data_IF_742356218237
#
_entry.id   IF_742356218237
#
_cell.length_a   1.000
_cell.length_b   1.000
_cell.length_c   1.000
_cell.angle_alpha   90.00
_cell.angle_beta   90.00
_cell.angle_gamma   90.00
#
_symmetry.space_group_name_H-M   'P 1'
#
loop_
_entity.id
_entity.type
_entity.pdbx_description
1 polymer ?
#
# COMPACT_ATOMS: atom_id res chain seq x y z
N UNK A 1 23.92 33.93 -54.83
CA UNK A 1 24.63 32.65 -53.58
C UNK A 1 24.01 32.89 -52.68
N UNK A 2 23.06 31.38 -52.44
CA UNK A 2 21.47 31.14 -51.82
C UNK A 2 21.57 31.62 -50.29
N UNK A 3 21.01 32.65 -49.33
CA UNK A 3 20.68 32.86 -48.42
C UNK A 3 20.08 30.93 -48.23
N UNK A 4 20.98 29.81 -46.96
CA UNK A 4 20.36 28.96 -46.70
C UNK A 4 20.61 29.19 -45.75
N UNK A 5 19.08 29.91 -44.53
CA UNK A 5 18.90 29.87 -43.33
C UNK A 5 18.63 28.60 -42.96
N UNK A 6 19.40 28.09 -41.91
CA UNK A 6 18.91 26.56 -41.54
C UNK A 6 17.65 26.89 -40.29
N UNK A 7 16.82 26.06 -41.00
CA UNK A 7 15.44 26.06 -39.82
C UNK A 7 15.97 24.98 -38.89
N UNK A 8 16.46 25.82 -37.88
CA UNK A 8 17.20 24.72 -36.70
C UNK A 8 15.95 23.62 -36.42
N UNK A 9 15.92 22.44 -36.68
CA UNK A 9 14.74 21.39 -36.38
C UNK A 9 14.92 21.12 -35.12
N UNK A 10 13.62 21.53 -34.27
CA UNK A 10 13.57 21.59 -32.63
C UNK A 10 13.55 19.91 -32.43
N UNK A 11 14.36 19.38 -31.75
CA UNK A 11 14.57 18.33 -31.05
C UNK A 11 14.36 18.35 -29.85
N UNK A 12 14.20 16.66 -29.06
CA UNK A 12 14.11 16.47 -28.13
C UNK A 12 15.76 16.33 -27.10
N UNK A 13 16.05 16.78 -26.45
CA UNK A 13 17.44 16.95 -25.12
C UNK A 13 17.61 15.21 -25.13
N UNK A 14 16.75 14.69 -24.55
CA UNK A 14 17.10 13.36 -24.11
C UNK A 14 16.82 11.74 -25.25
N UNK A 15 15.89 11.80 -25.61
CA UNK A 15 15.81 11.06 -27.32
C UNK A 15 16.34 11.34 -28.41
N UNK A 16 16.41 12.83 -29.15
CA UNK A 16 17.21 13.08 -29.77
C UNK A 16 15.90 13.22 -31.08
N UNK A 17 14.65 12.39 -30.92
CA UNK A 17 13.55 12.61 -31.72
C UNK A 17 12.95 14.36 -32.28
N UNK A 18 12.90 14.42 -33.22
CA UNK A 18 12.63 15.70 -33.81
C UNK A 18 10.70 15.63 -33.75
N UNK A 19 10.52 17.13 -33.37
CA UNK A 19 9.19 17.45 -32.87
C UNK A 19 8.09 17.16 -33.92
N UNK A 20 8.15 16.49 -35.34
CA UNK A 20 7.36 15.98 -36.30
C UNK A 20 7.22 13.93 -35.45
N UNK A 21 7.73 14.18 -34.49
CA UNK A 21 7.36 12.28 -34.23
C UNK A 21 7.29 12.20 -32.93
N UNK A 22 6.81 13.41 -32.21
CA UNK A 22 6.05 13.39 -31.01
C UNK A 22 5.13 14.46 -30.81
N UNK A 23 4.00 13.90 -29.76
CA UNK A 23 3.11 14.27 -29.78
C UNK A 23 2.98 15.93 -29.01
N UNK A 24 3.50 16.16 -27.49
CA UNK A 24 4.27 17.31 -27.19
C UNK A 24 5.12 17.13 -26.91
N UNK A 25 5.89 18.62 -27.24
CA UNK A 25 7.79 19.12 -27.02
C UNK A 25 7.43 20.22 -25.80
N UNK A 26 7.78 20.25 -24.96
CA UNK A 26 8.03 21.33 -23.70
C UNK A 26 9.24 21.61 -23.70
N UNK A 27 9.27 23.19 -24.01
CA UNK A 27 10.50 24.01 -23.83
C UNK A 27 10.70 24.27 -22.55
N UNK A 28 11.98 24.77 -22.14
CA UNK A 28 12.22 25.43 -21.11
C UNK A 28 13.50 25.48 -20.96
N UNK A 29 14.73 26.68 -20.44
CA UNK A 29 15.89 27.33 -20.56
C UNK A 29 16.97 26.67 -21.56
N UNK A 30 16.15 26.70 -22.42
CA UNK A 30 17.06 26.29 -23.91
C UNK A 30 17.33 24.83 -24.28
N UNK A 31 16.48 23.98 -23.37
CA UNK A 31 16.15 22.96 -23.50
C UNK A 31 14.66 22.02 -24.44
N UNK A 32 14.37 20.71 -24.47
CA UNK A 32 13.70 20.67 -25.16
C UNK A 32 13.30 18.87 -24.14
N UNK A 33 12.33 18.68 -24.14
CA UNK A 33 11.42 17.56 -23.89
C UNK A 33 10.05 16.94 -24.20
N UNK A 34 10.35 15.69 -24.76
CA UNK A 34 9.01 15.16 -25.44
C UNK A 34 8.10 14.42 -24.39
N UNK A 35 7.01 14.18 -24.37
CA UNK A 35 6.08 13.79 -23.43
C UNK A 35 6.45 12.18 -23.38
N UNK A 36 6.80 11.29 -24.15
CA UNK A 36 7.61 10.09 -24.00
C UNK A 36 8.80 9.88 -22.73
N UNK A 37 9.26 11.17 -22.97
CA UNK A 37 10.68 11.03 -22.01
C UNK A 37 10.38 11.52 -20.65
N UNK A 38 9.09 12.41 -20.53
CA UNK A 38 8.75 13.24 -19.42
C UNK A 38 8.14 11.67 -18.74
N UNK A 39 7.24 10.71 -19.35
CA UNK A 39 6.82 9.72 -18.99
C UNK A 39 7.61 8.47 -18.13
N UNK A 40 8.72 8.38 -18.64
CA UNK A 40 9.97 7.86 -18.79
C UNK A 40 10.44 7.90 -17.38
N UNK A 41 10.95 9.71 -17.49
CA UNK A 41 11.54 10.09 -16.18
C UNK A 41 10.36 10.10 -14.82
N UNK A 42 9.45 10.42 -15.28
CA UNK A 42 8.60 9.78 -13.75
C UNK A 42 8.29 8.30 -13.69
N UNK A 43 8.18 7.57 -14.44
CA UNK A 43 8.39 6.04 -13.86
C UNK A 43 9.73 6.04 -13.16
N UNK A 44 11.25 6.18 -13.40
CA UNK A 44 11.84 6.07 -12.86
C UNK A 44 11.86 6.56 -11.94
N UNK A 45 11.65 8.23 -11.64
CA UNK A 45 11.34 8.54 -10.22
C UNK A 45 10.45 7.84 -8.85
N UNK A 46 9.38 7.11 -10.14
CA UNK A 46 8.21 6.71 -8.72
C UNK A 46 8.92 5.43 -8.32
N UNK A 47 10.02 4.63 -9.09
CA UNK A 47 10.70 3.81 -8.63
C UNK A 47 11.62 4.17 -7.87
N UNK A 48 12.50 5.28 -7.83
CA UNK A 48 13.47 5.73 -6.74
C UNK A 48 12.60 6.09 -5.70
N UNK A 49 11.43 6.66 -5.24
CA UNK A 49 10.58 6.77 -4.60
C UNK A 49 10.48 5.80 -3.34
N UNK A 50 10.68 4.44 -4.40
CA UNK A 50 9.89 3.37 -3.55
C UNK A 50 11.50 2.42 -3.18
N UNK A 51 12.72 3.20 -3.60
CA UNK A 51 13.94 2.89 -2.79
C UNK A 51 14.58 3.63 -1.69
N UNK A 52 13.67 5.08 -1.24
CA UNK A 52 14.38 5.69 -0.50
C UNK A 52 13.51 5.68 0.72
N UNK A 53 13.06 4.65 1.00
CA UNK A 53 12.52 4.18 2.69
C UNK A 53 13.37 4.36 3.77
N UNK A 54 14.70 5.05 3.67
CA UNK A 54 15.26 5.45 4.87
C UNK A 54 15.31 6.71 5.16
N UNK A 55 14.76 7.28 6.40
CA UNK A 55 14.60 8.83 6.86
C UNK A 55 13.75 9.38 6.41
N UNK A 56 12.70 9.58 6.77
CA UNK A 56 11.39 10.70 6.77
C UNK A 56 10.39 10.07 7.68
N UNK A 57 10.19 10.49 9.19
CA UNK A 57 9.08 9.80 9.78
C UNK A 57 7.74 9.74 9.06
N UNK A 58 7.06 8.44 9.27
CA UNK A 58 6.05 7.67 8.43
C UNK A 58 4.89 8.64 8.61
N UNK A 59 4.81 9.60 7.33
CA UNK A 59 3.63 9.99 7.08
C UNK A 59 3.12 8.85 6.30
N UNK A 60 2.71 7.34 6.59
CA UNK A 60 2.07 6.57 5.56
C UNK A 60 0.77 7.38 4.81
N UNK A 61 0.70 8.15 4.00
CA UNK A 61 0.31 8.59 2.71
C UNK A 61 -0.49 7.34 2.31
N UNK A 62 -1.27 6.15 2.88
CA UNK A 62 -2.05 5.34 2.01
C UNK A 62 -3.19 6.03 1.11
N UNK A 63 -3.00 6.32 0.19
CA UNK A 63 -3.94 7.46 -0.46
C UNK A 63 -5.52 6.48 -0.43
N UNK A 64 -6.51 7.16 0.32
CA UNK A 64 -7.59 6.20 0.55
C UNK A 64 -8.31 5.69 -1.21
N UNK A 65 -8.03 5.64 -2.00
CA UNK A 65 -8.25 5.48 -3.42
C UNK A 65 -8.05 3.76 -3.42
N UNK A 66 -7.33 3.26 -3.00
CA UNK A 66 -6.71 2.12 -2.81
C UNK A 66 -7.28 1.03 -1.99
N UNK A 67 -7.69 1.96 -0.91
CA UNK A 67 -8.53 0.40 -0.44
C UNK A 67 -9.35 -0.35 -0.74
N UNK A 68 -9.44 -1.82 -1.09
CA UNK A 68 -10.88 -2.43 -1.48
C UNK A 68 -12.24 -2.24 -0.94
N UNK A 69 -12.89 -2.80 -1.49
CA UNK A 69 -14.31 -2.00 -1.19
C UNK A 69 -14.29 -3.52 -0.13
N UNK A 70 -15.74 -3.42 1.12
CA UNK A 70 -15.77 -4.79 1.48
C UNK A 70 -16.40 -5.64 0.89
N UNK A 71 -16.91 -5.18 -0.45
CA UNK A 71 -17.31 -6.27 -1.22
C UNK A 71 -16.57 -6.89 -1.98
N UNK A 72 -15.55 -6.57 -2.39
CA UNK A 72 -14.55 -7.22 -2.76
C UNK A 72 -13.45 -8.08 -1.97
N UNK A 73 -13.14 -7.12 -0.77
CA UNK A 73 -12.52 -8.36 0.09
C UNK A 73 -13.16 -9.32 0.44
N UNK A 74 -15.33 -9.75 0.64
CA UNK A 74 -15.63 -10.63 0.97
C UNK A 74 -15.54 -11.19 -0.22
N UNK A 75 -15.35 -10.91 -1.68
CA UNK A 75 -16.04 -12.26 -2.98
C UNK A 75 -14.15 -13.11 -3.06
N UNK A 76 -12.79 -12.18 -2.34
CA UNK A 76 -11.54 -12.93 -2.66
C UNK A 76 -11.73 -13.74 -0.83
N UNK A 77 -12.25 -13.31 0.02
CA UNK A 77 -12.60 -14.62 1.29
C UNK A 77 -13.62 -15.55 0.90
N UNK A 78 -14.32 -15.56 -0.33
CA UNK A 78 -15.38 -16.42 -0.56
C UNK A 78 -14.12 -17.37 -1.57
N UNK A 79 -13.39 -17.42 -2.00
CA UNK A 79 -12.85 -18.46 -2.84
C UNK A 79 -11.87 -19.41 -2.21
N UNK A 80 -10.92 -18.71 -0.61
CA UNK A 80 -10.63 -19.86 0.20
C UNK A 80 -11.05 -20.15 1.14
N UNK A 81 -12.10 -19.53 1.77
CA UNK A 81 -13.79 -20.10 3.18
C UNK A 81 -14.59 -20.21 2.03
N UNK A 82 -15.19 -21.39 2.42
CA UNK A 82 -16.81 -21.84 2.21
C UNK A 82 -17.22 -21.41 3.19
N UNK A 83 -18.55 -20.71 3.32
CA UNK A 83 -19.77 -20.40 3.90
C UNK A 83 -19.32 -19.79 4.89
N UNK A 84 -20.02 -19.32 6.37
CA UNK A 84 -18.95 -18.31 7.25
C UNK A 84 -19.62 -16.92 7.03
N UNK A 85 -20.96 -17.05 6.10
CA UNK A 85 -20.81 -14.82 5.40
C UNK A 85 -21.43 -14.12 6.30
N UNK A 86 -21.87 -14.22 7.77
CA UNK A 86 -21.56 -13.51 8.90
C UNK A 86 -20.46 -12.85 9.10
N UNK A 87 -19.34 -13.78 9.09
CA UNK A 87 -18.23 -13.79 9.53
C UNK A 87 -16.99 -12.76 8.49
N UNK A 88 -17.47 -12.82 7.59
CA UNK A 88 -17.15 -12.38 6.09
C UNK A 88 -17.15 -10.99 5.94
N UNK A 89 -18.85 -10.55 6.21
CA UNK A 89 -19.05 -9.29 5.98
C UNK A 89 -18.69 -8.58 7.47
N UNK A 90 -18.15 -8.95 8.27
CA UNK A 90 -17.99 -8.25 9.45
C UNK A 90 -16.87 -8.08 9.22
N UNK A 91 -15.58 -9.38 9.24
CA UNK A 91 -14.52 -8.72 8.35
C UNK A 91 -14.03 -7.78 7.72
N UNK A 92 -14.72 -8.14 6.52
CA UNK A 92 -14.67 -7.17 5.72
C UNK A 92 -14.67 -5.87 5.68
N UNK A 93 -15.97 -5.70 6.32
CA UNK A 93 -16.37 -4.32 6.94
C UNK A 93 -15.54 -3.68 7.98
N UNK A 94 -14.76 -4.50 8.90
CA UNK A 94 -13.76 -4.25 10.00
C UNK A 94 -12.80 -3.63 10.05
N UNK A 95 -12.05 -4.42 8.57
CA UNK A 95 -10.88 -4.17 7.57
C UNK A 95 -10.71 -2.97 6.75
N UNK A 96 -11.89 -2.66 6.01
CA UNK A 96 -12.28 -1.32 5.65
C UNK A 96 -12.12 0.29 6.22
N UNK A 97 -12.70 -0.32 7.77
CA UNK A 97 -13.02 0.81 8.52
C UNK A 97 -11.99 1.33 9.06
N UNK A 98 -10.29 -0.05 9.71
CA UNK A 98 -9.61 -0.08 9.57
C UNK A 98 -8.52 0.96 8.99
N UNK A 99 -8.62 0.61 7.50
CA UNK A 99 -7.56 1.34 6.69
C UNK A 99 -8.16 2.59 6.78
N UNK A 100 -9.56 2.95 6.46
CA UNK A 100 -9.99 4.66 7.06
C UNK A 100 -9.69 4.89 7.93
N UNK A 101 -9.64 4.77 9.12
CA UNK A 101 -9.32 5.33 10.29
C UNK A 101 -7.50 5.30 10.17
N UNK A 102 -6.89 4.65 9.82
CA UNK A 102 -5.29 5.22 9.52
C UNK A 102 -5.09 6.41 8.54
N UNK A 103 -5.68 6.23 7.55
CA UNK A 103 -5.69 7.68 6.54
C UNK A 103 -6.14 8.63 7.14
N UNK A 104 -7.02 8.89 8.36
CA UNK A 104 -7.55 9.63 9.04
C UNK A 104 -6.85 10.77 10.10
N UNK A 105 -5.64 9.54 10.32
CA UNK A 105 -4.88 9.75 11.30
C UNK A 105 -4.15 10.75 11.22
N UNK A 106 -4.51 12.12 12.06
CA UNK A 106 -3.76 13.68 11.92
C UNK A 106 -4.68 14.64 11.05
N UNK A 107 -5.72 14.79 10.39
CA UNK A 107 -6.64 15.31 9.39
C UNK A 107 -8.03 15.99 10.30
N UNK A 108 -8.33 15.03 11.19
CA UNK A 108 -9.94 15.76 11.99
C UNK A 108 -10.06 15.46 13.32
N UNK A 109 -10.26 16.66 14.08
CA UNK A 109 -10.43 16.54 15.88
C UNK A 109 -11.54 15.94 15.91
N UNK A 110 -12.18 14.35 15.48
CA UNK A 110 -12.44 13.33 15.67
C UNK A 110 -11.84 12.26 15.99
N UNK A 111 -12.14 11.68 17.02
CA UNK A 111 -11.52 10.10 17.41
C UNK A 111 -12.23 9.32 17.04
N UNK A 112 -10.94 8.95 16.09
CA UNK A 112 -12.12 7.10 15.73
C UNK A 112 -11.29 5.95 16.64
N UNK A 113 -12.56 5.23 17.16
CA UNK A 113 -12.24 4.36 18.22
C UNK A 113 -11.80 2.93 17.04
N UNK A 114 -10.80 2.23 17.51
CA UNK A 114 -10.51 0.78 17.29
C UNK A 114 -11.10 -0.06 17.23
N UNK A 115 -11.83 -0.58 15.68
CA UNK A 115 -12.90 -2.38 15.96
C UNK A 115 -11.68 -3.15 16.06
N UNK A 116 -11.54 -3.86 17.23
CA UNK A 116 -11.43 -5.07 17.63
C UNK A 116 -12.12 -5.80 17.16
N UNK A 117 -12.02 -7.27 16.75
CA UNK A 117 -12.68 -8.60 16.11
C UNK A 117 -12.17 -9.68 17.30
N UNK A 118 -13.45 -10.10 17.75
CA UNK A 118 -13.80 -11.44 17.99
C UNK A 118 -14.35 -12.33 17.80
N UNK A 119 -13.66 -13.25 17.47
CA UNK A 119 -14.19 -14.52 15.90
C UNK A 119 -14.47 -15.78 17.43
N UNK A 120 -15.43 -16.64 17.02
CA UNK A 120 -16.26 -17.38 18.07
C UNK A 120 -16.52 -18.33 17.17
N UNK A 121 -16.33 -19.69 17.48
CA UNK A 121 -16.26 -20.68 16.90
C UNK A 121 -15.88 -22.20 16.71
N UNK A 122 -16.90 -23.54 16.46
CA UNK A 122 -15.93 -25.00 17.01
C UNK A 122 -14.65 -24.87 16.12
N UNK A 123 -13.63 -25.69 16.76
CA UNK A 123 -12.53 -26.15 16.02
C UNK A 123 -12.54 -26.58 14.29
N UNK A 124 -11.04 -26.50 13.55
CA UNK A 124 -11.92 -26.09 12.60
C UNK A 124 -12.65 -25.16 11.77
N UNK A 125 -12.87 -24.77 12.10
CA UNK A 125 -14.18 -23.71 11.51
C UNK A 125 -13.33 -22.67 10.25
N UNK A 126 -12.07 -22.89 10.32
CA UNK A 126 -11.16 -21.78 9.44
C UNK A 126 -10.97 -20.14 10.20
N UNK A 127 -11.03 -20.02 11.32
CA UNK A 127 -10.83 -19.22 12.30
C UNK A 127 -9.44 -18.60 12.20
N UNK A 128 -8.67 -19.58 12.36
CA UNK A 128 -7.24 -18.66 11.72
C UNK A 128 -6.86 -18.55 10.19
N UNK A 129 -7.51 -19.03 9.52
CA UNK A 129 -7.66 -19.05 7.60
C UNK A 129 -8.03 -17.23 7.16
N UNK A 130 -9.09 -17.35 8.09
CA UNK A 130 -9.49 -15.96 7.79
C UNK A 130 -8.83 -15.24 7.92
N UNK A 131 -7.93 -15.12 9.15
CA UNK A 131 -6.87 -13.96 9.50
C UNK A 131 -5.56 -13.86 8.48
N UNK A 132 -5.12 -14.89 8.05
CA UNK A 132 -3.79 -15.19 7.44
C UNK A 132 -4.11 -15.23 5.91
N UNK A 133 -5.79 -15.37 5.25
CA UNK A 133 -5.91 -15.28 3.70
C UNK A 133 -6.07 -13.37 3.97
N UNK A 134 -6.67 -12.90 5.02
CA UNK A 134 -7.20 -11.37 5.31
C UNK A 134 -5.19 -10.58 4.77
N UNK A 135 -4.85 -10.85 5.39
CA UNK A 135 -3.06 -10.55 5.54
C UNK A 135 -2.47 -10.69 4.51
N UNK A 136 -2.71 -12.32 3.78
CA UNK A 136 -1.97 -12.08 2.02
C UNK A 136 -2.89 -11.22 0.93
N UNK A 137 -4.43 -10.92 1.26
CA UNK A 137 -4.67 -10.24 0.04
C UNK A 137 -4.09 -8.88 0.26
N UNK A 138 -4.21 -8.49 2.00
CA UNK A 138 -4.25 -6.67 1.78
C UNK A 138 -2.00 -6.48 1.94
N UNK A 139 -1.20 -7.59 1.65
CA UNK A 139 -0.01 -7.28 1.63
C UNK A 139 0.38 -6.69 2.74
N UNK A 140 0.11 -7.12 3.98
CA UNK A 140 0.33 -6.27 5.24
C UNK A 140 0.94 -6.89 6.26
N UNK A 141 1.98 -6.84 7.50
CA UNK A 141 2.80 -7.80 8.36
C UNK A 141 1.56 -8.24 9.36
N UNK A 142 1.74 -9.44 9.73
CA UNK A 142 1.14 -10.01 10.13
C UNK A 142 1.97 -11.21 11.16
N UNK A 143 1.44 -10.97 12.82
CA UNK A 143 1.71 -11.70 13.55
C UNK A 143 0.86 -12.63 14.30
N UNK A 144 1.02 -13.87 14.60
CA UNK A 144 0.24 -14.72 15.08
C UNK A 144 0.80 -15.03 16.62
N UNK A 145 -0.35 -15.06 17.55
CA UNK A 145 0.07 -15.61 18.99
C UNK A 145 -1.33 -16.21 19.64
N UNK A 146 -0.34 -17.16 20.31
CA UNK A 146 -1.17 -18.36 21.07
C UNK A 146 -1.64 -17.63 22.33
N UNK A 147 -2.66 -17.08 23.35
CA UNK A 147 -2.64 -16.46 24.53
C UNK A 147 -2.75 -17.59 25.40
N UNK A 148 -2.65 -18.93 25.52
CA UNK A 148 -2.34 -19.82 26.40
C UNK A 148 -0.76 -19.40 26.78
N UNK A 149 0.28 -19.26 25.72
CA UNK A 149 1.71 -19.12 26.35
C UNK A 149 2.05 -17.71 27.18
N UNK A 150 1.18 -16.83 26.83
CA UNK A 150 1.29 -15.44 27.63
C UNK A 150 1.13 -15.47 29.14
N UNK A 151 2.08 -15.07 29.79
CA UNK A 151 2.15 -15.25 31.29
C UNK A 151 2.50 -13.38 32.09
N UNK A 152 2.10 -13.65 33.26
CA UNK A 152 2.19 -12.12 33.77
C UNK A 152 3.76 -11.92 33.92
N UNK A 153 4.02 -10.36 33.67
CA UNK A 153 5.42 -9.99 34.00
C UNK A 153 6.07 -10.68 34.76
N UNK A 154 7.44 -10.90 34.65
CA UNK A 154 8.27 -11.67 36.19
C UNK A 154 7.78 -13.41 36.10
N UNK A 155 6.73 -14.27 35.44
CA UNK A 155 6.66 -15.26 35.20
C UNK A 155 7.80 -15.83 33.93
N UNK A 156 7.76 -16.81 34.07
CA UNK A 156 8.22 -17.87 32.85
C UNK A 156 7.40 -18.05 32.14
N UNK A 157 7.60 -17.14 30.68
CA UNK A 157 6.92 -17.22 29.61
C UNK A 157 7.14 -16.28 28.73
N UNK A 158 6.00 -16.37 27.45
CA UNK A 158 6.11 -15.14 26.53
C UNK A 158 5.12 -13.96 26.43
N UNK A 159 6.26 -12.62 26.49
CA UNK A 159 5.19 -11.88 26.59
C UNK A 159 4.96 -11.23 25.41
N UNK A 160 4.14 -10.30 26.02
CA UNK A 160 3.23 -9.38 24.93
C UNK A 160 3.97 -8.38 24.08
N UNK A 161 4.89 -8.05 24.36
CA UNK A 161 6.32 -7.06 23.86
C UNK A 161 6.48 -8.13 22.55
N UNK A 162 6.49 -9.52 23.06
CA UNK A 162 7.54 -9.99 21.74
C UNK A 162 6.16 -10.38 20.83
N UNK A 163 4.85 -10.22 20.74
CA UNK A 163 4.10 -10.21 19.78
C UNK A 163 4.82 -8.96 18.73
N UNK A 164 4.56 -8.14 19.40
CA UNK A 164 4.50 -6.76 18.52
C UNK A 164 6.18 -6.79 18.15
N UNK A 165 7.12 -7.30 18.61
CA UNK A 165 9.01 -7.65 17.93
C UNK A 165 8.52 -8.41 16.79
N UNK A 166 7.62 -9.54 16.80
CA UNK A 166 7.05 -10.39 15.42
C UNK A 166 6.54 -9.47 14.61
N UNK A 167 5.71 -8.52 14.79
CA UNK A 167 4.88 -7.81 14.25
C UNK A 167 6.02 -6.54 13.17
N UNK A 168 6.74 -6.26 13.80
CA UNK A 168 7.77 -5.17 13.58
C UNK A 168 8.54 -6.10 12.55
N UNK A 169 9.17 -7.76 13.18
CA UNK A 169 10.00 -7.87 12.02
C UNK A 169 9.21 -8.55 10.79
N UNK A 170 8.08 -8.95 10.73
CA UNK A 170 7.07 -9.29 9.76
C UNK A 170 6.81 -7.53 8.82
N UNK A 171 7.35 -6.46 9.09
CA UNK A 171 7.39 -5.67 8.56
C UNK A 171 8.33 -4.67 8.12
N UNK A 172 9.79 -5.79 7.80
CA UNK A 172 10.56 -5.30 7.21
C UNK A 172 11.36 -4.31 8.09
N UNK A 173 11.21 -4.14 9.35
CA UNK A 173 12.17 -3.25 10.45
C UNK A 173 12.81 -3.54 11.41
#
# INVERSE_FOLDING_TARGET
MTKNEEKKSIRCSFCGKPQALVNRLIAGNGSYICDECVKLCMSIIDEGFNTNECAEGSNIEISIDNIPKPADIRTHLDEYIIGQERAKIMLSVAVYNHYKRISHVGKDEIELQKSNILLIGPTGSGKTLFAQTLARMLNVPFAIADATTLTEAGYVGEDVENILLRLIQAADY
#
